data_IF_885182357165
#
_entry.id   IF_885182357165
#
_cell.length_a   1.000
_cell.length_b   1.000
_cell.length_c   1.000
_cell.angle_alpha   90.00
_cell.angle_beta   90.00
_cell.angle_gamma   90.00
#
_symmetry.space_group_name_H-M   'P 1'
#
loop_
_entity.id
_entity.type
_entity.pdbx_description
1 polymer ?
#
# COMPACT_ATOMS: atom_id res chain seq x y z
N UNK A 1 12.32 30.23 5.61
CA UNK A 1 11.14 30.00 4.35
C UNK A 1 10.20 30.72 4.25
N UNK A 2 10.40 31.76 3.56
CA UNK A 2 9.20 32.37 3.51
C UNK A 2 9.67 33.54 2.05
N UNK A 3 9.08 32.96 0.61
CA UNK A 3 8.92 33.36 -0.63
C UNK A 3 9.72 32.65 -1.30
N UNK A 4 10.15 31.47 -1.70
CA UNK A 4 10.62 30.86 -2.58
C UNK A 4 9.65 29.79 -3.14
N UNK A 5 9.10 30.17 -4.36
CA UNK A 5 8.55 28.78 -5.28
C UNK A 5 9.62 27.70 -5.02
N UNK A 6 9.15 26.66 -4.89
CA UNK A 6 9.59 25.07 -5.45
C UNK A 6 8.75 24.16 -6.27
N UNK A 7 9.17 23.33 -7.01
CA UNK A 7 8.58 22.10 -7.71
C UNK A 7 8.42 21.15 -6.95
N UNK A 8 6.75 20.51 -6.83
CA UNK A 8 6.99 19.25 -6.42
C UNK A 8 6.66 18.48 -6.70
N UNK A 9 7.69 17.73 -7.25
CA UNK A 9 7.04 16.15 -7.96
C UNK A 9 6.74 14.97 -6.96
N UNK A 10 5.18 14.87 -7.38
CA UNK A 10 4.54 13.46 -6.76
C UNK A 10 4.78 11.95 -7.63
N UNK A 11 5.77 10.89 -7.82
CA UNK A 11 5.81 9.88 -8.27
C UNK A 11 4.36 9.40 -8.19
N UNK A 12 3.81 9.19 -9.48
CA UNK A 12 2.66 8.35 -9.43
C UNK A 12 2.74 6.64 -9.76
N UNK A 13 3.66 6.03 -10.02
CA UNK A 13 3.97 4.79 -10.22
C UNK A 13 5.83 4.88 -10.02
N UNK A 14 6.09 3.70 -10.08
CA UNK A 14 7.52 3.25 -10.40
C UNK A 14 8.28 3.82 -11.54
N UNK A 15 7.48 3.67 -12.78
CA UNK A 15 8.33 4.05 -14.14
C UNK A 15 8.23 5.24 -14.53
N UNK A 16 7.71 6.17 -13.03
CA UNK A 16 8.17 7.68 -13.62
C UNK A 16 9.81 8.10 -12.74
N UNK A 17 10.32 7.06 -11.86
CA UNK A 17 11.51 6.85 -11.18
C UNK A 17 12.66 6.33 -11.88
N UNK A 18 13.33 7.76 -12.25
CA UNK A 18 14.97 7.22 -12.64
C UNK A 18 15.69 6.49 -11.69
N UNK A 19 16.97 5.40 -12.29
CA UNK A 19 17.26 4.34 -11.83
C UNK A 19 17.91 4.74 -10.26
N UNK A 20 18.80 6.18 -10.98
CA UNK A 20 19.17 6.41 -9.53
C UNK A 20 18.54 6.50 -8.34
N UNK A 21 17.41 7.57 -8.38
CA UNK A 21 16.22 7.85 -7.81
C UNK A 21 15.69 6.29 -6.22
N UNK A 22 15.40 5.43 -7.60
CA UNK A 22 15.15 4.19 -7.09
C UNK A 22 16.28 3.56 -5.63
N UNK A 23 17.52 3.65 -6.51
CA UNK A 23 18.17 3.06 -5.62
C UNK A 23 18.55 3.32 -4.34
N UNK A 24 18.58 5.13 -4.30
CA UNK A 24 18.36 5.80 -3.22
C UNK A 24 17.42 5.69 -2.17
N UNK A 25 16.29 5.42 -3.01
CA UNK A 25 14.90 5.88 -1.93
C UNK A 25 14.21 3.93 -1.35
N UNK A 26 14.77 3.02 -2.56
CA UNK A 26 13.67 1.90 -2.03
C UNK A 26 14.85 0.79 -2.94
N UNK A 27 16.03 0.86 -2.83
CA UNK A 27 16.62 -0.19 -3.52
C UNK A 27 17.69 -0.96 -2.28
N UNK A 28 18.81 -0.11 -2.18
CA UNK A 28 19.88 0.16 -1.80
C UNK A 28 19.54 -0.41 0.21
N UNK A 29 20.01 -1.31 0.27
CA UNK A 29 19.91 -1.86 1.68
C UNK A 29 20.26 -1.12 3.10
N UNK A 30 21.14 -0.79 2.81
CA UNK A 30 21.31 0.66 3.74
C UNK A 30 20.21 1.71 4.15
N UNK A 31 19.25 1.90 3.45
CA UNK A 31 18.63 3.21 3.36
C UNK A 31 16.99 2.62 3.37
N UNK A 32 16.56 1.77 2.22
CA UNK A 32 15.61 1.34 2.21
C UNK A 32 15.16 0.70 3.40
N UNK A 33 13.55 0.84 3.23
CA UNK A 33 12.76 0.45 4.42
C UNK A 33 12.03 -0.43 3.80
N UNK A 34 11.47 -2.35 4.31
CA UNK A 34 10.67 -2.99 3.67
C UNK A 34 9.80 -3.35 5.22
N UNK A 35 8.31 -4.08 4.46
CA UNK A 35 7.68 -4.50 5.50
C UNK A 35 7.80 -6.22 5.38
N UNK A 36 8.22 -6.85 6.48
CA UNK A 36 7.86 -8.17 6.59
C UNK A 36 6.94 -8.95 6.61
N UNK A 37 5.77 -9.66 5.66
CA UNK A 37 4.72 -10.20 5.58
C UNK A 37 5.20 -11.84 6.76
N UNK A 38 4.73 -11.89 8.10
CA UNK A 38 4.91 -13.02 9.13
C UNK A 38 3.43 -13.82 9.09
N UNK A 39 3.56 -14.95 8.71
CA UNK A 39 1.77 -16.01 8.70
C UNK A 39 1.67 -15.39 10.23
N UNK A 40 0.28 -15.78 9.64
CA UNK A 40 -0.68 -15.35 11.21
C UNK A 40 -1.61 -16.94 11.53
N UNK A 41 -2.79 -16.96 11.98
CA UNK A 41 -3.23 -17.75 12.22
C UNK A 41 -4.08 -18.38 10.97
N UNK A 42 -3.52 -19.48 10.48
CA UNK A 42 -4.26 -19.78 9.25
C UNK A 42 -5.59 -20.01 8.86
N UNK A 43 -6.16 -20.27 9.67
CA UNK A 43 -7.61 -20.49 9.44
C UNK A 43 -8.41 -18.82 9.18
N UNK A 44 -8.34 -18.13 9.88
CA UNK A 44 -8.73 -16.68 9.90
C UNK A 44 -8.37 -15.77 8.20
N UNK A 45 -6.82 -16.37 8.15
CA UNK A 45 -6.06 -15.47 6.82
C UNK A 45 -7.12 -16.73 5.63
N UNK A 46 -7.26 -17.76 5.25
CA UNK A 46 -7.79 -18.76 4.67
C UNK A 46 -9.18 -17.60 4.43
N UNK A 47 -9.77 -17.56 5.75
CA UNK A 47 -11.75 -17.10 5.55
C UNK A 47 -11.41 -15.24 4.96
N UNK A 48 -10.54 -14.78 5.34
CA UNK A 48 -10.28 -13.50 4.55
C UNK A 48 -9.68 -13.60 3.00
N UNK A 49 -9.06 -14.28 2.49
CA UNK A 49 -8.46 -14.78 1.59
C UNK A 49 -9.86 -15.04 0.30
N UNK A 50 -10.61 -16.35 1.10
CA UNK A 50 -11.61 -16.35 0.17
C UNK A 50 -12.57 -15.35 0.16
N UNK A 51 -12.93 -14.46 1.36
CA UNK A 51 -14.23 -13.45 0.87
C UNK A 51 -13.26 -12.35 0.59
N UNK A 52 -11.98 -12.23 0.04
CA UNK A 52 -11.77 -10.54 -0.84
C UNK A 52 -11.35 -11.61 -2.04
N UNK A 53 -10.76 -12.67 -2.60
CA UNK A 53 -10.40 -13.05 -3.50
C UNK A 53 -10.94 -14.19 -4.05
N UNK A 54 -12.26 -14.90 -3.69
CA UNK A 54 -13.10 -15.54 -4.21
C UNK A 54 -14.32 -15.47 -4.69
N UNK A 55 -15.18 -15.90 -5.45
CA UNK A 55 -16.82 -15.73 -5.89
C UNK A 55 -17.48 -14.96 -5.31
N UNK A 56 -17.52 -14.65 -4.34
CA UNK A 56 -18.98 -14.51 -3.37
C UNK A 56 -19.06 -12.77 -3.21
N UNK A 57 -19.49 -12.14 -4.26
CA UNK A 57 -19.01 -10.80 -5.07
C UNK A 57 -20.31 -9.97 -3.72
N UNK A 58 -21.01 -10.42 -3.25
CA UNK A 58 -21.92 -9.63 -2.40
C UNK A 58 -21.04 -9.35 -1.00
N UNK A 59 -20.30 -10.50 -0.67
CA UNK A 59 -19.97 -10.67 0.97
C UNK A 59 -18.54 -9.66 0.91
N UNK A 60 -17.72 -9.59 -0.39
CA UNK A 60 -16.98 -8.50 -0.53
C UNK A 60 -17.51 -7.28 -0.53
N UNK A 61 -18.42 -6.95 -1.14
CA UNK A 61 -19.32 -5.67 -0.89
C UNK A 61 -19.24 -4.96 0.35
N UNK A 62 -19.89 -5.78 1.28
CA UNK A 62 -20.86 -6.13 2.43
C UNK A 62 -19.42 -5.60 3.22
N UNK A 63 -18.49 -6.74 3.41
CA UNK A 63 -17.16 -5.90 4.29
C UNK A 63 -16.73 -4.48 3.70
N UNK A 64 -16.35 -4.54 2.93
CA UNK A 64 -15.73 -3.49 1.99
C UNK A 64 -16.85 -2.06 2.77
N UNK A 65 -17.77 -1.90 2.63
CA UNK A 65 -18.58 -1.01 3.04
C UNK A 65 -19.00 -1.00 4.52
N UNK A 66 -18.89 -1.95 5.01
CA UNK A 66 -18.71 -1.98 6.80
C UNK A 66 -17.56 -1.26 7.48
N UNK A 67 -15.98 -2.20 7.03
CA UNK A 67 -15.18 -1.67 7.40
C UNK A 67 -14.00 -0.86 6.97
N UNK A 68 -14.04 -0.70 5.80
CA UNK A 68 -13.56 -0.19 4.37
C UNK A 68 -12.76 1.43 4.99
N UNK A 69 -13.44 2.44 5.80
CA UNK A 69 -13.45 3.02 6.86
C UNK A 69 -11.61 2.94 7.74
N UNK A 70 -12.16 1.84 8.65
CA UNK A 70 -11.14 1.70 9.26
C UNK A 70 -9.41 1.52 8.84
N UNK A 71 -9.19 1.29 7.35
CA UNK A 71 -8.14 1.13 6.61
C UNK A 71 -7.64 1.91 5.94
N UNK A 72 -8.33 3.10 6.19
CA UNK A 72 -8.47 4.46 5.23
C UNK A 72 -6.80 5.43 5.43
N UNK A 73 -6.55 5.08 6.98
CA UNK A 73 -5.53 5.59 7.60
C UNK A 73 -4.13 4.80 7.16
N UNK A 74 -4.35 3.74 6.93
CA UNK A 74 -3.43 2.58 6.14
C UNK A 74 -3.73 2.52 4.75
N UNK A 75 -4.06 2.65 4.59
CA UNK A 75 -4.11 2.79 2.94
C UNK A 75 -3.82 4.38 1.80
N UNK A 76 -2.55 3.63 1.51
CA UNK A 76 -2.27 5.23 0.54
C UNK A 76 -3.14 5.91 -0.68
N UNK A 77 -4.04 6.30 -0.03
CA UNK A 77 -5.24 6.86 -0.81
C UNK A 77 -4.81 8.51 -0.76
N UNK A 78 -4.01 8.49 -1.80
CA UNK A 78 -3.62 10.13 -2.14
C UNK A 78 -4.99 11.14 -3.31
#
# INVERSE_FOLDING_TARGET
>A
LKGQKFTLQRSKGLGENEPDMMWLTTMCPDTRRLIKVTPTDAQATSEMFDLMLGDNLQGRKDYIAEFGADYIDQADVS
#
